data_IF_417369943907
#
_entry.id   IF_417369943907
#
_cell.length_a   1.000
_cell.length_b   1.000
_cell.length_c   1.000
_cell.angle_alpha   90.00
_cell.angle_beta   90.00
_cell.angle_gamma   90.00
#
_symmetry.space_group_name_H-M   'P 1'
#
loop_
_entity.id
_entity.type
_entity.pdbx_description
1 polymer ?
#
# COMPACT_ATOMS: atom_id res chain seq x y z
N UNK A 1 -36.42 -31.42 3.46
CA UNK A 1 -36.13 -30.27 2.93
C UNK A 1 -35.52 -29.61 4.18
N UNK A 2 -35.46 -30.08 5.06
CA UNK A 2 -34.88 -28.99 5.74
C UNK A 2 -33.13 -29.48 6.12
N UNK A 3 -32.84 -30.90 6.41
CA UNK A 3 -31.42 -31.18 5.81
C UNK A 3 -30.37 -30.62 5.26
N UNK A 4 -31.31 -30.19 3.52
CA UNK A 4 -30.37 -29.31 2.64
C UNK A 4 -30.38 -28.37 2.73
N UNK A 5 -30.96 -27.27 3.51
CA UNK A 5 -30.73 -25.73 3.97
C UNK A 5 -30.12 -25.90 5.13
N UNK A 6 -29.50 -26.43 6.21
CA UNK A 6 -28.83 -26.74 7.35
C UNK A 6 -27.25 -26.72 6.46
N UNK A 7 -27.20 -27.92 5.53
CA UNK A 7 -26.17 -28.06 4.78
C UNK A 7 -25.42 -26.80 3.75
N UNK A 8 -26.64 -26.17 3.23
CA UNK A 8 -26.42 -25.09 2.79
C UNK A 8 -25.75 -23.89 3.58
N UNK A 9 -26.44 -23.89 4.59
CA UNK A 9 -25.94 -22.60 5.86
C UNK A 9 -24.22 -22.96 5.79
N UNK A 10 -24.35 -24.43 6.31
CA UNK A 10 -23.10 -24.26 6.93
C UNK A 10 -22.06 -24.09 5.76
N UNK A 11 -22.03 -25.01 4.63
CA UNK A 11 -21.25 -24.78 3.29
C UNK A 11 -20.62 -23.50 3.14
N UNK A 12 -21.68 -22.15 2.87
CA UNK A 12 -22.02 -20.63 2.99
C UNK A 12 -20.93 -19.80 4.61
N UNK A 13 -21.01 -20.52 5.65
CA UNK A 13 -20.93 -20.30 6.42
C UNK A 13 -19.00 -21.04 6.33
N UNK A 14 -18.70 -22.25 6.19
CA UNK A 14 -17.88 -22.48 6.26
C UNK A 14 -16.87 -21.58 5.15
N UNK A 15 -17.51 -21.57 3.95
CA UNK A 15 -17.03 -20.33 2.69
C UNK A 15 -16.36 -18.91 3.63
N UNK A 16 -17.45 -18.21 3.93
CA UNK A 16 -17.14 -17.38 4.89
C UNK A 16 -15.97 -17.68 6.03
N UNK A 17 -15.22 -18.60 6.76
CA UNK A 17 -14.69 -18.94 6.86
C UNK A 17 -12.92 -19.26 6.76
N UNK A 18 -12.67 -19.26 5.24
CA UNK A 18 -11.93 -19.55 4.90
C UNK A 18 -10.83 -17.86 5.01
N UNK A 19 -9.94 -17.95 5.05
CA UNK A 19 -8.78 -17.28 5.70
C UNK A 19 -8.76 -16.52 4.28
N UNK A 20 -9.16 -16.00 3.42
CA UNK A 20 -9.00 -14.92 2.37
C UNK A 20 -8.67 -13.68 2.60
N UNK A 21 -7.56 -13.09 2.15
CA UNK A 21 -7.70 -11.65 1.92
C UNK A 21 -7.39 -11.32 0.76
N UNK A 22 -7.79 -9.80 0.97
CA UNK A 22 -8.16 -8.98 -0.30
C UNK A 22 -7.00 -8.19 -0.75
N UNK A 23 -6.10 -8.38 -1.64
CA UNK A 23 -5.12 -7.70 -2.26
C UNK A 23 -5.30 -6.14 -3.17
N UNK A 24 -4.40 -5.32 -3.10
CA UNK A 24 -4.57 -4.33 -4.07
C UNK A 24 -3.21 -4.04 -4.46
N UNK A 25 -3.17 -3.73 -5.96
CA UNK A 25 -1.54 -3.55 -6.23
C UNK A 25 -2.10 -2.07 -7.51
N UNK A 26 -1.28 -1.10 -7.66
CA UNK A 26 -1.49 0.13 -8.15
C UNK A 26 -0.55 0.71 -8.88
N UNK A 27 -0.85 0.82 -9.93
CA UNK A 27 0.04 0.75 -11.14
C UNK A 27 0.33 2.02 -11.32
N UNK A 28 1.48 2.89 -11.08
CA UNK A 28 1.95 3.90 -11.05
C UNK A 28 2.26 5.10 -12.44
N UNK A 29 2.13 5.60 -12.62
CA UNK A 29 2.97 7.15 -13.42
C UNK A 29 3.24 7.84 -12.59
N UNK A 30 4.74 8.42 -12.37
CA UNK A 30 5.39 9.10 -12.08
C UNK A 30 4.91 10.51 -11.87
N UNK A 31 4.85 11.44 -10.98
CA UNK A 31 4.84 12.63 -10.99
C UNK A 31 5.80 14.15 -10.46
N UNK A 32 5.41 14.70 -11.54
CA UNK A 32 6.21 15.99 -11.36
C UNK A 32 7.04 15.89 -12.56
N UNK A 33 8.01 17.40 -12.86
CA UNK A 33 8.83 17.14 -13.71
C UNK A 33 10.05 17.70 -13.39
N UNK A 34 11.50 16.57 -13.54
CA UNK A 34 12.11 16.92 -13.14
C UNK A 34 13.16 18.01 -13.38
N UNK A 35 12.69 18.69 -14.34
CA UNK A 35 13.29 20.38 -15.03
C UNK A 35 12.84 21.64 -14.22
N UNK A 36 11.30 20.90 -13.69
CA UNK A 36 11.10 22.25 -13.06
C UNK A 36 10.94 22.53 -11.26
N UNK A 37 10.28 20.60 -11.24
CA UNK A 37 10.02 20.22 -9.91
C UNK A 37 11.71 20.40 -8.75
N UNK A 38 11.64 20.07 -7.72
CA UNK A 38 12.85 19.79 -7.01
C UNK A 38 12.60 18.61 -6.60
N UNK A 39 13.41 17.89 -6.12
CA UNK A 39 13.19 16.44 -6.09
C UNK A 39 12.25 16.13 -4.65
N UNK A 40 12.27 17.04 -3.98
CA UNK A 40 11.48 16.97 -2.29
C UNK A 40 9.74 16.92 -3.16
N UNK A 41 9.32 18.23 -3.86
CA UNK A 41 8.57 18.70 -4.57
C UNK A 41 8.11 17.14 -5.41
N UNK A 42 8.79 16.49 -6.22
CA UNK A 42 8.20 14.88 -6.56
C UNK A 42 8.32 14.17 -6.11
N UNK A 43 8.94 14.04 -4.83
CA UNK A 43 8.60 12.85 -3.74
C UNK A 43 6.72 13.18 -3.29
N UNK A 44 7.02 14.55 -2.61
CA UNK A 44 5.70 14.83 -1.94
C UNK A 44 4.78 14.52 -3.01
N UNK A 45 4.16 14.87 -4.26
CA UNK A 45 3.66 14.77 -5.12
C UNK A 45 3.29 12.95 -5.30
N UNK A 46 4.50 12.11 -5.22
CA UNK A 46 4.29 10.85 -5.56
C UNK A 46 3.97 10.18 -4.47
N UNK A 47 4.01 10.62 -2.81
CA UNK A 47 3.52 9.95 -1.45
C UNK A 47 1.88 10.33 -1.66
N UNK A 48 1.77 11.74 -2.44
CA UNK A 48 0.32 12.27 -2.24
C UNK A 48 -0.54 11.27 -2.99
N UNK A 49 -0.05 10.65 -4.22
CA UNK A 49 -0.86 9.43 -5.05
C UNK A 49 -0.79 8.05 -4.50
N UNK A 50 0.17 7.66 -3.69
CA UNK A 50 0.46 6.56 -3.13
C UNK A 50 -0.93 6.67 -1.94
N UNK A 51 -0.80 7.27 -0.92
CA UNK A 51 -1.89 8.11 -0.12
C UNK A 51 -3.23 7.96 -0.89
N UNK A 52 -3.55 8.49 -1.66
CA UNK A 52 -4.70 8.33 -2.28
C UNK A 52 -5.43 6.98 -2.80
N UNK A 53 -4.25 6.46 -3.63
CA UNK A 53 -4.25 4.76 -4.06
C UNK A 53 -5.00 3.52 -2.59
N UNK A 54 -4.07 4.33 -1.76
CA UNK A 54 -4.10 3.26 -0.37
C UNK A 54 -5.22 3.68 0.56
N UNK A 55 -5.92 4.90 0.27
CA UNK A 55 -7.52 4.85 0.66
C UNK A 55 -8.11 4.56 0.22
N UNK A 56 -8.30 4.45 -1.39
CA UNK A 56 -8.88 3.70 -1.87
C UNK A 56 -9.09 2.08 -1.63
N UNK A 57 -7.96 1.22 -1.69
CA UNK A 57 -7.91 0.35 -1.27
C UNK A 57 -8.35 -0.56 -0.01
N UNK A 58 -7.93 0.76 0.91
CA UNK A 58 -8.59 0.71 2.15
C UNK A 58 -10.10 0.67 2.46
N UNK A 59 -10.74 2.28 1.90
CA UNK A 59 -12.42 1.73 1.51
C UNK A 59 -12.98 0.76 0.59
N UNK A 60 -12.26 -0.27 -0.49
CA UNK A 60 -12.66 -1.34 -1.15
C UNK A 60 -12.33 -2.38 0.56
N UNK A 61 -11.54 -2.69 1.17
CA UNK A 61 -11.20 -3.55 2.19
C UNK A 61 -10.56 -4.08 2.17
N UNK A 62 -9.19 -3.97 0.54
CA UNK A 62 -8.35 -4.29 1.09
C UNK A 62 -7.38 -4.37 2.22
N UNK A 63 -6.72 -5.66 2.46
CA UNK A 63 -5.79 -5.78 3.46
C UNK A 63 -4.40 -5.80 3.42
N UNK A 64 -3.73 -5.62 2.33
CA UNK A 64 -2.46 -5.20 1.52
C UNK A 64 -2.78 -4.30 0.41
N UNK A 65 -1.90 -3.60 0.32
CA UNK A 65 -1.60 -2.57 -1.59
C UNK A 65 -0.24 -2.65 -1.29
N UNK A 66 0.38 -3.10 -2.53
CA UNK A 66 1.89 -2.80 -2.73
C UNK A 66 1.83 -1.57 -4.38
N UNK A 67 2.74 -0.55 -4.71
CA UNK A 67 3.62 0.23 -5.14
C UNK A 67 4.34 -0.22 -5.56
N UNK A 68 4.74 0.22 -7.06
CA UNK A 68 5.84 -0.74 -8.09
C UNK A 68 7.09 0.53 -7.55
N UNK A 69 8.06 -0.39 -7.88
CA UNK A 69 9.33 -0.19 -7.60
C UNK A 69 9.79 1.40 -8.72
N UNK A 70 10.48 2.32 -7.51
CA UNK A 70 11.09 3.50 -8.41
C UNK A 70 10.04 4.42 -8.33
N UNK A 71 8.58 4.25 -7.86
CA UNK A 71 7.70 4.94 -7.58
C UNK A 71 7.60 6.49 -7.42
N UNK A 72 8.41 6.72 -6.07
CA UNK A 72 8.49 7.78 -5.57
C UNK A 72 9.72 8.80 -6.23
N UNK A 73 10.67 8.41 -6.32
CA UNK A 73 11.47 8.93 -7.06
C UNK A 73 13.14 8.25 -8.19
N UNK A 74 12.87 8.71 -9.59
CA UNK A 74 13.60 8.42 -10.49
C UNK A 74 15.14 7.90 -9.95
N UNK A 75 15.96 7.28 -10.59
CA UNK A 75 16.90 6.48 -10.11
C UNK A 75 18.09 7.43 -10.68
N UNK A 76 18.36 8.65 -10.60
CA UNK A 76 19.37 9.55 -11.37
C UNK A 76 20.07 10.44 -9.92
N UNK A 77 20.92 9.72 -9.45
CA UNK A 77 22.08 10.01 -8.04
C UNK A 77 21.34 9.89 -7.17
N UNK A 78 21.52 8.08 -6.89
CA UNK A 78 20.24 7.84 -5.49
C UNK A 78 20.63 7.96 -4.14
N UNK A 79 22.39 8.42 -3.99
CA UNK A 79 22.66 8.57 -2.35
C UNK A 79 21.53 9.85 -1.53
N UNK A 80 21.13 11.18 -2.71
CA UNK A 80 20.88 12.20 -2.19
C UNK A 80 19.66 12.02 -1.08
N UNK A 81 18.84 11.17 -1.08
CA UNK A 81 17.37 11.25 -0.80
C UNK A 81 17.50 9.80 -0.13
N UNK A 82 18.43 9.21 0.02
CA UNK A 82 18.24 7.50 0.70
C UNK A 82 17.85 7.98 2.25
N UNK A 83 17.17 7.13 2.88
CA UNK A 83 16.90 7.09 4.60
C UNK A 83 17.73 6.26 5.11
N UNK A 84 18.40 6.06 6.18
CA UNK A 84 18.78 5.14 6.71
C UNK A 84 17.35 4.15 7.42
N UNK A 85 16.83 2.96 6.70
CA UNK A 85 16.18 2.09 7.10
C UNK A 85 16.29 1.65 8.29
N UNK A 86 15.63 1.81 9.77
CA UNK A 86 16.05 0.57 10.52
C UNK A 86 15.47 -0.46 10.77
N UNK A 87 16.36 -1.47 11.34
CA UNK A 87 15.55 -2.78 11.79
C UNK A 87 13.60 -3.18 11.90
N UNK A 88 13.25 -3.96 11.15
CA UNK A 88 11.69 -3.98 11.29
C UNK A 88 11.81 -4.26 12.62
N UNK A 89 10.28 -3.34 13.02
CA UNK A 89 9.81 -4.10 14.53
C UNK A 89 10.10 -3.45 15.47
N UNK A 90 11.26 -2.52 15.22
CA UNK A 90 12.29 -1.43 16.29
C UNK A 90 11.24 -0.48 16.38
N UNK A 91 10.60 0.49 15.73
CA UNK A 91 10.31 1.67 16.04
C UNK A 91 8.47 1.66 14.76
N UNK A 92 7.42 2.93 15.58
CA UNK A 92 6.95 3.04 14.61
C UNK A 92 6.81 4.43 13.64
N UNK A 93 7.12 4.54 12.74
CA UNK A 93 7.35 5.93 12.46
C UNK A 93 6.49 7.16 12.72
N UNK A 94 5.04 7.13 12.46
CA UNK A 94 3.78 7.19 12.98
C UNK A 94 3.83 8.16 14.10
N UNK A 95 4.69 7.31 14.85
CA UNK A 95 3.89 7.52 16.44
C UNK A 95 5.17 7.79 17.02
N UNK A 96 6.28 7.35 16.60
CA UNK A 96 7.94 8.12 17.54
C UNK A 96 8.85 8.60 15.60
N UNK A 97 9.18 9.43 15.99
CA UNK A 97 10.61 10.10 14.74
C UNK A 97 11.55 9.14 14.94
N UNK A 98 12.01 8.18 13.68
CA UNK A 98 13.03 7.66 13.91
C UNK A 98 13.85 8.81 14.38
N UNK A 99 14.93 8.39 14.99
CA UNK A 99 16.31 8.86 15.23
C UNK A 99 17.41 9.22 14.60
#
# INVERSE_FOLDING_TARGET
MFFSLCSLFYLSLVLQFGCAFKAAVYEHVQQGDPSKDSRTTIIEKNIAKYKEAARKASIQGANIIVFPEIGILSVKNKTDYAEDIPDPGTVNPCLERAS
#
